data_IF_273245249351
#
_entry.id   IF_273245249351
#
_cell.length_a   1.000
_cell.length_b   1.000
_cell.length_c   1.000
_cell.angle_alpha   90.00
_cell.angle_beta   90.00
_cell.angle_gamma   90.00
#
_symmetry.space_group_name_H-M   'P 1'
#
loop_
_entity.id
_entity.type
_entity.pdbx_description
1 polymer ?
#
# COMPACT_ATOMS: atom_id res chain seq x y z
N UNK A 1 11.23 -49.15 -5.79
CA UNK A 1 11.97 -48.31 -5.98
C UNK A 1 11.14 -46.44 -6.60
N UNK A 2 10.36 -46.26 -5.87
CA UNK A 2 9.19 -44.72 -6.44
C UNK A 2 9.26 -43.88 -5.01
N UNK A 3 10.65 -43.78 -4.22
CA UNK A 3 10.72 -42.35 -3.58
C UNK A 3 11.56 -41.64 -4.33
N UNK A 4 12.63 -42.01 -4.74
CA UNK A 4 13.68 -41.19 -5.51
C UNK A 4 12.74 -39.73 -6.25
N UNK A 5 11.77 -40.57 -7.26
CA UNK A 5 11.40 -39.60 -8.40
C UNK A 5 10.77 -38.47 -8.03
N UNK A 6 9.91 -38.77 -6.90
CA UNK A 6 9.28 -37.76 -5.52
C UNK A 6 9.83 -36.56 -5.13
N UNK A 7 11.40 -37.39 -4.40
CA UNK A 7 12.34 -36.22 -4.24
C UNK A 7 12.55 -34.82 -4.98
N UNK A 8 12.82 -35.85 -5.83
CA UNK A 8 13.30 -34.77 -7.33
C UNK A 8 12.29 -33.50 -7.71
N UNK A 9 11.13 -34.43 -7.78
CA UNK A 9 9.84 -33.06 -8.03
C UNK A 9 9.51 -31.87 -6.64
N UNK A 10 10.41 -32.09 -5.74
CA UNK A 10 10.25 -31.51 -4.77
C UNK A 10 11.46 -30.34 -4.75
N UNK A 11 12.66 -30.97 -5.50
CA UNK A 11 13.57 -29.91 -5.29
C UNK A 11 13.12 -28.95 -6.55
N UNK A 12 12.52 -28.66 -7.34
CA UNK A 12 12.49 -27.76 -8.50
C UNK A 12 10.78 -27.69 -8.80
N UNK A 13 10.28 -26.52 -7.26
CA UNK A 13 9.63 -25.55 -7.35
C UNK A 13 10.22 -24.55 -7.66
N UNK A 14 9.37 -24.00 -9.17
CA UNK A 14 9.52 -22.71 -9.53
C UNK A 14 9.32 -21.52 -8.84
N UNK A 15 10.59 -20.94 -8.22
CA UNK A 15 10.54 -19.44 -7.64
C UNK A 15 9.03 -18.53 -7.61
N UNK A 16 8.57 -18.12 -8.86
CA UNK A 16 7.91 -17.33 -8.42
C UNK A 16 6.32 -18.40 -8.34
N UNK A 17 6.24 -18.76 -7.62
CA UNK A 17 4.99 -19.29 -6.88
C UNK A 17 5.00 -18.23 -5.48
N UNK A 18 5.56 -17.88 -5.08
CA UNK A 18 6.21 -17.35 -3.87
C UNK A 18 5.60 -15.89 -4.21
N UNK A 19 5.04 -15.50 -4.88
CA UNK A 19 4.28 -14.10 -5.20
C UNK A 19 3.27 -14.33 -4.48
N UNK A 20 2.96 -14.70 -3.40
CA UNK A 20 1.91 -14.48 -2.46
C UNK A 20 1.08 -12.78 -2.26
N UNK A 21 0.09 -12.57 -2.70
CA UNK A 21 -0.57 -10.96 -3.37
C UNK A 21 -0.58 -10.64 -1.97
N UNK A 22 0.38 -10.09 -1.55
CA UNK A 22 0.33 -9.43 -0.22
C UNK A 22 1.49 -7.89 -0.39
N UNK A 23 1.30 -6.94 -0.05
CA UNK A 23 2.04 -5.89 -0.61
C UNK A 23 3.37 -5.70 1.22
N UNK A 24 4.01 -6.65 1.45
CA UNK A 24 4.74 -6.31 2.39
C UNK A 24 5.46 -5.14 1.84
N UNK A 25 5.58 -4.55 3.76
CA UNK A 25 6.41 -3.50 3.67
C UNK A 25 7.88 -4.31 3.71
N UNK A 26 8.97 -3.67 2.62
CA UNK A 26 9.90 -3.92 2.85
C UNK A 26 11.22 -2.71 3.58
N UNK A 27 12.16 -2.93 3.60
CA UNK A 27 12.75 -1.72 4.15
C UNK A 27 13.15 -0.69 3.05
N UNK A 28 13.03 -0.35 1.99
CA UNK A 28 13.43 0.67 0.45
C UNK A 28 13.41 0.43 -0.69
N UNK A 29 12.62 1.25 -1.16
CA UNK A 29 12.40 1.33 -2.99
C UNK A 29 11.32 1.14 -3.40
N UNK A 30 10.11 1.08 -2.53
CA UNK A 30 8.43 0.77 -2.33
C UNK A 30 8.27 1.98 -2.49
N UNK A 31 6.91 2.13 -2.66
CA UNK A 31 6.21 3.52 -3.10
C UNK A 31 5.26 3.86 -1.80
N UNK A 32 5.17 5.37 -1.50
CA UNK A 32 4.26 5.66 -0.65
C UNK A 32 2.96 5.82 -1.68
N UNK A 33 2.01 5.22 -0.52
CA UNK A 33 0.43 5.37 -1.46
C UNK A 33 -0.17 6.71 -0.40
N UNK A 34 -1.32 7.59 -0.98
CA UNK A 34 -2.24 8.49 -0.56
C UNK A 34 -2.95 7.55 0.09
N UNK A 35 -3.56 8.04 1.70
CA UNK A 35 -4.48 7.48 2.70
C UNK A 35 -5.82 8.09 2.62
N UNK A 36 -6.60 7.57 2.78
CA UNK A 36 -8.22 8.36 3.60
C UNK A 36 -7.99 7.72 4.65
N UNK A 37 -7.80 8.03 5.60
CA UNK A 37 -7.67 7.35 7.50
C UNK A 37 -9.29 7.55 7.89
N UNK A 38 -10.10 8.06 7.45
CA UNK A 38 -11.29 8.09 7.98
C UNK A 38 -12.09 9.50 8.48
N UNK A 39 -13.09 9.61 9.29
CA UNK A 39 -13.55 10.90 9.68
C UNK A 39 -14.12 10.98 10.91
N UNK A 40 -14.38 12.28 11.62
CA UNK A 40 -14.67 11.93 12.66
C UNK A 40 -15.82 13.15 12.68
N UNK A 41 -17.06 12.82 13.22
CA UNK A 41 -18.37 14.31 13.33
C UNK A 41 -17.52 15.27 14.48
N UNK A 42 -17.73 16.43 14.13
CA UNK A 42 -17.95 17.23 15.00
C UNK A 42 -18.91 17.87 16.10
N UNK A 43 -18.66 18.64 17.50
CA UNK A 43 -20.12 19.04 17.83
C UNK A 43 -21.35 19.65 17.27
N UNK A 44 -20.72 20.27 16.26
CA UNK A 44 -21.25 21.51 15.26
C UNK A 44 -21.62 20.98 14.41
N UNK A 45 -22.05 19.48 14.12
CA UNK A 45 -22.95 18.45 13.53
C UNK A 45 -22.27 18.93 11.78
N UNK A 46 -20.57 19.11 11.70
CA UNK A 46 -19.46 18.97 10.59
C UNK A 46 -18.78 17.81 10.82
N UNK A 47 -17.63 17.64 9.49
CA UNK A 47 -16.99 16.51 10.03
C UNK A 47 -15.82 17.20 9.58
N UNK A 48 -15.02 16.41 10.47
CA UNK A 48 -13.38 16.47 10.26
C UNK A 48 -12.59 15.03 9.32
N UNK A 49 -12.03 15.50 8.27
CA UNK A 49 -11.85 14.36 7.45
C UNK A 49 -9.92 14.30 7.86
N UNK A 50 -9.77 12.96 7.81
CA UNK A 50 -7.83 12.43 8.05
C UNK A 50 -7.73 12.16 6.84
N UNK A 51 -6.57 12.89 5.91
CA UNK A 51 -5.53 12.07 4.98
C UNK A 51 -4.23 12.12 5.32
N UNK A 52 -3.33 10.71 4.27
CA UNK A 52 -2.74 10.68 5.18
C UNK A 52 -1.51 9.88 4.05
N UNK A 53 -0.33 9.22 4.61
CA UNK A 53 0.05 8.42 3.32
C UNK A 53 0.73 7.32 3.98
N UNK A 54 0.34 6.23 3.74
CA UNK A 54 0.90 5.16 3.93
C UNK A 54 2.43 5.23 2.98
N UNK A 55 3.49 4.63 4.31
CA UNK A 55 4.85 4.45 3.57
C UNK A 55 4.81 2.86 3.44
N UNK A 56 5.25 2.53 2.68
CA UNK A 56 5.46 0.84 2.67
C UNK A 56 6.46 0.48 2.64
N UNK A 57 7.59 1.08 3.67
CA UNK A 57 9.15 0.81 4.01
C UNK A 57 9.91 1.53 5.25
N UNK A 58 10.29 0.31 5.59
CA UNK A 58 10.53 0.02 7.16
C UNK A 58 12.03 1.48 7.35
N UNK A 59 12.82 1.39 6.73
CA UNK A 59 14.39 2.76 7.08
C UNK A 59 14.13 4.03 6.14
N UNK A 60 13.72 3.62 4.25
CA UNK A 60 13.14 4.67 3.92
C UNK A 60 12.21 5.89 4.04
N UNK A 61 12.29 7.21 4.50
CA UNK A 61 11.66 8.07 5.04
C UNK A 61 11.13 8.71 4.03
N UNK A 62 10.09 9.58 3.61
CA UNK A 62 9.92 10.44 2.43
C UNK A 62 9.68 11.55 3.31
N UNK A 63 9.51 12.91 2.73
CA UNK A 63 9.78 14.08 2.96
C UNK A 63 8.87 14.84 1.94
N UNK A 64 7.72 14.56 1.85
CA UNK A 64 6.69 15.46 0.86
C UNK A 64 5.95 16.48 0.99
N UNK A 65 6.47 17.72 0.89
CA UNK A 65 6.20 18.72 1.51
C UNK A 65 4.51 19.33 0.75
N UNK A 66 3.54 19.64 1.45
CA UNK A 66 2.20 20.30 0.80
C UNK A 66 2.88 21.65 -0.35
N UNK A 67 1.92 21.23 -0.70
CA UNK A 67 2.45 22.57 -1.78
C UNK A 67 1.13 22.38 -3.53
N UNK A 68 2.23 23.01 -4.58
CA UNK A 68 0.96 23.50 -5.72
C UNK A 68 1.13 21.86 -6.25
N UNK A 69 2.14 20.96 -6.11
CA UNK A 69 1.96 19.73 -6.29
C UNK A 69 1.68 18.57 -5.37
N UNK A 70 1.36 19.03 -4.31
CA UNK A 70 0.87 18.18 -3.18
C UNK A 70 -0.27 18.96 -2.49
N UNK A 71 -1.74 18.77 -2.64
CA UNK A 71 -2.59 19.46 -2.38
C UNK A 71 -4.05 18.85 -2.34
N UNK A 72 -4.85 18.91 -1.55
CA UNK A 72 -6.39 18.32 -1.59
C UNK A 72 -7.25 19.30 -2.44
N UNK A 73 -8.43 19.00 -3.00
CA UNK A 73 -8.91 20.04 -3.80
C UNK A 73 -10.43 19.25 -3.85
N UNK A 74 -11.35 19.78 -3.68
CA UNK A 74 -13.21 19.64 -4.31
C UNK A 74 -12.99 19.08 -5.28
N UNK A 75 -13.83 17.79 -6.19
CA UNK A 75 -13.64 17.60 -7.40
C UNK A 75 -15.60 17.93 -7.54
N UNK A 76 -16.13 17.64 -8.56
CA UNK A 76 -17.40 17.36 -8.70
C UNK A 76 -18.12 15.96 -8.39
N UNK A 77 -19.19 15.66 -8.23
CA UNK A 77 -20.09 14.51 -7.90
C UNK A 77 -19.58 13.64 -9.33
N UNK A 78 -18.90 12.33 -8.70
CA UNK A 78 -18.93 11.70 -9.82
C UNK A 78 -17.55 11.72 -10.87
N UNK A 79 -16.78 13.20 -10.63
CA UNK A 79 -15.23 13.49 -11.35
C UNK A 79 -14.42 12.66 -11.59
N UNK A 80 -14.41 11.58 -10.75
CA UNK A 80 -13.40 10.54 -10.68
C UNK A 80 -13.51 9.26 -10.63
N UNK A 81 -15.07 8.91 -11.57
CA UNK A 81 -15.43 8.09 -12.12
C UNK A 81 -14.76 7.59 -13.04
#
# INVERSE_FOLDING_TARGET
MVIAPLAIFLLFQPAGAQDAVGRFMRLRGEIVSPAYEGWWQNEDGGYTLFFGYMNSNWEQEFNVPIGPHNYFTLSEAGGLD
#
